data_IF_312993504963
#
_entry.id   IF_312993504963
#
_cell.length_a   1.000
_cell.length_b   1.000
_cell.length_c   1.000
_cell.angle_alpha   90.00
_cell.angle_beta   90.00
_cell.angle_gamma   90.00
#
_symmetry.space_group_name_H-M   'P 1'
#
loop_
_entity.id
_entity.type
_entity.pdbx_description
1 polymer ?
#
# COMPACT_ATOMS: atom_id res chain seq x y z
N UNK A 1 55.37 -5.89 -42.87
CA UNK A 1 54.19 -7.50 -43.08
C UNK A 1 53.46 -7.29 -41.79
N UNK A 2 52.13 -6.45 -41.00
CA UNK A 2 51.79 -7.08 -40.06
C UNK A 2 51.31 -7.90 -39.94
N UNK A 3 51.73 -8.99 -39.14
CA UNK A 3 51.00 -10.12 -38.97
C UNK A 3 49.57 -9.94 -38.08
N UNK A 4 48.18 -10.51 -39.09
CA UNK A 4 47.22 -10.06 -37.99
C UNK A 4 46.77 -11.38 -37.11
N UNK A 5 46.88 -11.71 -36.13
CA UNK A 5 46.62 -12.16 -34.76
C UNK A 5 45.29 -12.47 -35.33
N UNK A 6 44.83 -13.52 -35.67
CA UNK A 6 43.58 -14.33 -35.22
C UNK A 6 42.96 -14.96 -34.30
N UNK A 7 42.51 -14.67 -33.88
CA UNK A 7 41.48 -15.46 -32.07
C UNK A 7 41.86 -16.63 -32.60
N UNK A 8 42.39 -18.12 -31.87
CA UNK A 8 42.06 -19.16 -31.30
C UNK A 8 40.48 -19.42 -31.19
N UNK A 9 40.14 -20.57 -32.28
CA UNK A 9 39.02 -21.14 -32.00
C UNK A 9 38.48 -21.46 -30.54
N UNK A 10 39.42 -21.97 -29.59
CA UNK A 10 39.86 -22.57 -28.13
C UNK A 10 39.68 -20.67 -27.16
N UNK A 11 40.04 -19.73 -27.57
CA UNK A 11 40.45 -18.35 -26.80
C UNK A 11 38.89 -18.22 -27.50
N UNK A 12 38.22 -18.24 -28.31
CA UNK A 12 36.54 -17.84 -28.41
C UNK A 12 35.71 -18.70 -27.56
N UNK A 13 36.25 -20.12 -27.41
CA UNK A 13 35.08 -21.10 -26.56
C UNK A 13 35.67 -20.20 -25.12
N UNK A 14 36.41 -20.27 -24.64
CA UNK A 14 36.92 -19.90 -23.09
C UNK A 14 36.23 -18.01 -22.87
N UNK A 15 36.74 -17.53 -23.84
CA UNK A 15 35.51 -16.19 -24.05
C UNK A 15 33.92 -16.50 -23.74
N UNK A 16 33.30 -16.76 -24.59
CA UNK A 16 31.92 -17.17 -24.73
C UNK A 16 31.77 -17.99 -22.91
N UNK A 17 32.35 -18.93 -23.07
CA UNK A 17 32.07 -19.39 -21.26
C UNK A 17 32.27 -18.63 -20.21
N UNK A 18 33.46 -17.79 -20.29
CA UNK A 18 33.30 -16.55 -19.24
C UNK A 18 32.28 -15.71 -19.04
N UNK A 19 31.92 -14.75 -20.32
CA UNK A 19 31.31 -13.86 -21.07
C UNK A 19 29.85 -14.55 -20.01
N UNK A 20 29.45 -15.83 -20.08
CA UNK A 20 27.88 -17.04 -20.04
C UNK A 20 28.04 -16.78 -18.17
N UNK A 21 29.46 -17.02 -17.38
CA UNK A 21 29.64 -17.26 -16.36
C UNK A 21 28.78 -15.86 -15.65
N UNK A 22 29.50 -14.94 -16.46
CA UNK A 22 29.17 -13.44 -15.53
C UNK A 22 28.00 -12.76 -15.84
N UNK A 23 27.29 -13.43 -17.03
CA UNK A 23 26.01 -13.19 -16.81
C UNK A 23 24.91 -13.68 -15.86
N UNK A 24 25.59 -14.94 -15.16
CA UNK A 24 24.80 -15.88 -14.76
C UNK A 24 25.07 -15.15 -13.01
N UNK A 25 25.64 -15.00 -12.82
CA UNK A 25 26.32 -14.11 -11.67
C UNK A 25 25.38 -12.67 -11.44
N UNK A 26 26.33 -11.96 -12.44
CA UNK A 26 25.92 -10.31 -12.18
C UNK A 26 24.62 -10.10 -12.67
N UNK A 27 23.43 -10.81 -12.94
CA UNK A 27 22.29 -10.11 -12.94
C UNK A 27 21.61 -10.32 -11.09
N UNK A 28 21.00 -9.33 -10.68
CA UNK A 28 20.30 -9.89 -9.38
C UNK A 28 19.11 -10.94 -9.40
N UNK A 29 18.41 -11.84 -8.85
CA UNK A 29 17.60 -13.43 -9.18
C UNK A 29 16.33 -11.75 -9.12
N UNK A 30 15.58 -12.75 -9.47
CA UNK A 30 14.05 -12.04 -10.26
C UNK A 30 13.32 -12.39 -9.31
N UNK A 31 13.54 -12.77 -8.47
CA UNK A 31 12.59 -12.69 -6.65
C UNK A 31 13.16 -11.35 -6.37
N UNK A 32 14.26 -10.81 -6.35
CA UNK A 32 14.77 -9.53 -5.66
C UNK A 32 14.27 -8.52 -6.16
N UNK A 33 14.10 -8.93 -7.62
CA UNK A 33 13.88 -7.53 -8.44
C UNK A 33 11.67 -7.52 -8.74
N UNK A 34 11.29 -8.79 -8.60
CA UNK A 34 9.98 -8.51 -8.44
C UNK A 34 9.88 -7.84 -6.90
N UNK A 35 10.61 -8.08 -5.84
CA UNK A 35 9.97 -7.69 -4.64
C UNK A 35 10.32 -6.05 -4.57
N UNK A 36 11.55 -5.58 -5.03
CA UNK A 36 12.02 -4.22 -5.39
C UNK A 36 10.63 -3.43 -5.90
N UNK A 37 9.91 -4.12 -7.35
CA UNK A 37 9.15 -3.88 -7.59
C UNK A 37 7.67 -3.29 -6.84
N UNK A 38 7.33 -4.69 -6.00
CA UNK A 38 6.53 -4.57 -4.68
C UNK A 38 6.52 -3.26 -3.63
N UNK A 39 7.82 -3.15 -3.10
CA UNK A 39 8.47 -2.29 -2.17
C UNK A 39 7.94 -0.88 -3.14
N UNK A 40 8.20 -0.56 -4.41
CA UNK A 40 8.03 0.83 -5.12
C UNK A 40 6.90 1.02 -5.13
N UNK A 41 6.12 0.01 -5.53
CA UNK A 41 4.52 -0.12 -5.65
C UNK A 41 3.91 0.49 -4.11
N UNK A 42 4.17 -0.31 -3.16
CA UNK A 42 3.23 0.27 -1.93
C UNK A 42 3.43 1.43 -1.32
N UNK A 43 5.27 1.72 -1.66
CA UNK A 43 5.44 3.00 -0.99
C UNK A 43 4.60 4.31 -2.10
N UNK A 44 4.93 4.01 -3.14
CA UNK A 44 4.15 4.57 -4.27
C UNK A 44 2.50 5.28 -3.75
N UNK A 45 1.91 3.92 -3.05
CA UNK A 45 0.33 4.12 -2.77
C UNK A 45 0.27 4.31 -1.26
N UNK A 46 1.38 4.17 -0.02
CA UNK A 46 1.48 4.81 0.87
C UNK A 46 1.04 6.59 0.81
N UNK A 47 2.21 6.79 -0.55
CA UNK A 47 2.53 8.41 -0.80
C UNK A 47 1.05 8.84 -1.15
N UNK A 48 0.59 8.20 -2.32
CA UNK A 48 -1.06 8.22 -2.43
C UNK A 48 -2.13 8.47 -1.38
N UNK A 49 -1.65 7.45 -0.59
CA UNK A 49 -3.22 7.64 0.42
C UNK A 49 -3.12 9.40 1.71
N UNK A 50 -1.65 9.29 1.98
CA UNK A 50 -1.54 10.53 2.26
C UNK A 50 -1.47 11.64 1.04
N UNK A 51 -1.48 11.61 0.31
CA UNK A 51 -1.64 12.80 -1.21
C UNK A 51 -3.03 12.95 -1.23
N UNK A 52 -4.36 11.67 -1.00
CA UNK A 52 -5.33 12.25 -1.03
C UNK A 52 -6.03 12.71 0.42
N UNK A 53 -4.91 12.08 2.03
CA UNK A 53 -5.79 13.44 3.13
C UNK A 53 -5.12 14.47 2.84
N UNK A 54 -4.73 14.96 2.05
CA UNK A 54 -4.12 16.16 1.56
C UNK A 54 -4.70 17.19 0.83
N UNK A 55 -5.29 16.57 -0.01
CA UNK A 55 -6.00 16.74 -0.91
C UNK A 55 -7.47 17.11 -0.85
N UNK A 56 -8.35 15.92 -0.46
CA UNK A 56 -9.63 15.39 -0.57
C UNK A 56 -9.94 15.58 1.35
N UNK A 57 -9.48 16.59 1.96
CA UNK A 57 -9.80 17.02 2.99
C UNK A 57 -11.38 16.77 3.75
N UNK A 58 -11.53 15.62 4.06
CA UNK A 58 -13.07 15.11 5.37
C UNK A 58 -12.76 16.19 6.09
N UNK A 59 -12.93 17.18 6.29
CA UNK A 59 -13.02 18.18 7.39
C UNK A 59 -14.66 19.10 7.26
N UNK A 60 -15.18 18.92 7.91
CA UNK A 60 -16.69 19.33 7.55
C UNK A 60 -16.77 20.03 9.15
N UNK A 61 -16.93 21.27 9.26
CA UNK A 61 -17.36 22.68 10.21
C UNK A 61 -19.38 22.13 10.42
N UNK A 62 -20.03 22.00 9.08
CA UNK A 62 -21.04 22.15 9.28
C UNK A 62 -21.81 21.32 8.00
N UNK A 63 -23.15 20.71 8.19
CA UNK A 63 -23.64 19.77 7.35
C UNK A 63 -23.86 20.26 6.03
N UNK A 64 -24.03 21.77 6.03
CA UNK A 64 -24.39 21.98 4.79
C UNK A 64 -22.71 22.12 4.05
N UNK A 65 -21.26 21.79 4.36
CA UNK A 65 -20.51 21.28 3.56
C UNK A 65 -20.31 19.79 3.04
N UNK A 66 -21.04 19.13 4.31
CA UNK A 66 -21.02 17.55 3.38
C UNK A 66 -22.14 17.46 2.61
N UNK A 67 -22.70 18.18 1.92
CA UNK A 67 -24.06 17.66 0.93
C UNK A 67 -22.95 17.17 -0.44
N UNK A 68 -22.21 17.79 -0.86
CA UNK A 68 -21.45 17.63 -2.41
C UNK A 68 -21.43 16.10 -2.04
N UNK A 69 -20.70 15.35 -0.93
CA UNK A 69 -19.97 14.15 -0.43
C UNK A 69 -21.64 13.43 -0.10
N UNK A 70 -22.52 13.69 0.47
CA UNK A 70 -23.51 12.69 0.81
C UNK A 70 -24.16 12.52 -0.28
N UNK A 71 -24.16 13.42 -0.99
CA UNK A 71 -25.47 13.61 -2.36
C UNK A 71 -24.66 12.12 -3.63
N UNK A 72 -23.41 12.22 -3.65
CA UNK A 72 -22.99 11.57 -4.24
C UNK A 72 -22.68 9.90 -3.61
N UNK A 73 -22.73 9.90 -2.62
CA UNK A 73 -22.91 8.70 -1.06
C UNK A 73 -23.93 8.51 -0.38
N UNK A 74 -25.08 8.37 -0.35
CA UNK A 74 -26.39 9.04 0.42
C UNK A 74 -26.23 7.81 1.97
N UNK A 75 -25.21 6.89 1.41
CA UNK A 75 -25.11 5.74 2.97
C UNK A 75 -24.59 6.56 3.65
N UNK A 76 -23.50 7.87 3.91
CA UNK A 76 -23.08 8.37 4.78
C UNK A 76 -23.84 9.27 5.57
N UNK A 77 -23.30 9.17 6.71
CA UNK A 77 -24.16 10.04 8.18
C UNK A 77 -23.91 11.96 7.86
N UNK A 78 -24.64 12.84 7.56
CA UNK A 78 -24.08 13.65 7.39
C UNK A 78 -23.50 14.63 9.13
N UNK A 79 -24.17 14.11 9.92
CA UNK A 79 -23.79 14.38 11.16
C UNK A 79 -22.80 13.85 12.08
N UNK A 80 -22.01 12.57 11.45
CA UNK A 80 -21.01 11.79 12.25
C UNK A 80 -19.91 12.41 10.94
N UNK A 81 -20.00 12.87 9.93
CA UNK A 81 -18.72 13.80 9.26
C UNK A 81 -18.20 14.56 10.12
N UNK A 82 -19.21 15.25 10.70
CA UNK A 82 -18.62 16.84 11.61
C UNK A 82 -17.57 15.88 12.86
N UNK A 83 -17.63 14.81 13.01
CA UNK A 83 -16.94 14.25 13.70
C UNK A 83 -15.26 14.54 12.94
N UNK A 84 -14.75 15.25 12.65
CA UNK A 84 -13.29 15.41 11.56
C UNK A 84 -12.68 15.02 12.19
N UNK A 85 -12.21 14.77 13.68
CA UNK A 85 -10.90 13.69 14.13
C UNK A 85 -11.38 12.38 13.98
N UNK A 86 -11.65 12.06 13.35
CA UNK A 86 -12.16 10.85 12.83
C UNK A 86 -12.31 9.94 11.22
N UNK A 87 -12.04 11.30 10.43
CA UNK A 87 -11.87 11.72 9.26
C UNK A 87 -10.92 11.25 8.97
N UNK A 88 -9.83 10.08 8.14
CA UNK A 88 -8.79 9.71 7.39
C UNK A 88 -8.78 9.14 6.62
N UNK A 89 -7.93 9.44 5.37
CA UNK A 89 -7.71 8.51 4.39
C UNK A 89 -6.55 7.20 4.85
N UNK A 90 -7.25 6.23 4.53
CA UNK A 90 -6.13 5.05 5.32
C UNK A 90 -5.47 4.07 4.37
N UNK A 91 -4.94 3.37 4.78
CA UNK A 91 -4.11 1.99 3.77
C UNK A 91 -3.83 0.69 4.78
N UNK A 92 -5.06 0.39 4.64
CA UNK A 92 -4.83 -1.46 5.21
C UNK A 92 -4.33 -2.31 4.77
N UNK A 93 -3.25 -3.39 5.62
CA UNK A 93 -2.46 -4.13 4.62
C UNK A 93 -2.84 -5.43 5.28
N UNK A 94 -3.58 -6.51 4.36
CA UNK A 94 -3.99 -7.78 4.87
C UNK A 94 -3.10 -8.80 4.96
N UNK A 95 -2.35 -9.15 5.73
CA UNK A 95 -1.85 -10.13 5.97
C UNK A 95 -2.38 -11.83 6.45
N UNK A 96 -3.69 -11.32 6.53
CA UNK A 96 -4.17 -13.35 6.49
C UNK A 96 -5.71 -12.70 5.53
N UNK A 97 -6.25 -13.98 5.47
CA UNK A 97 -7.28 -14.52 4.86
C UNK A 97 -7.57 -14.94 3.78
N UNK A 98 -8.56 -15.96 3.34
CA UNK A 98 -8.26 -17.25 2.16
C UNK A 98 -8.17 -15.92 0.94
N UNK A 99 -8.74 -14.75 0.86
CA UNK A 99 -9.14 -14.52 -0.34
C UNK A 99 -8.54 -13.13 -0.48
N UNK A 100 -7.41 -13.09 0.47
CA UNK A 100 -6.52 -11.50 0.57
C UNK A 100 -5.69 -11.45 1.01
N UNK A 101 -4.91 -12.70 0.89
CA UNK A 101 -3.54 -12.82 1.40
C UNK A 101 -2.71 -12.00 1.35
N UNK A 102 -1.90 -11.51 1.71
CA UNK A 102 -0.49 -9.92 1.53
C UNK A 102 -1.16 -9.17 0.52
N UNK A 103 -2.11 -8.30 0.48
CA UNK A 103 -2.87 -7.68 0.11
C UNK A 103 -2.67 -6.32 1.02
N UNK A 104 -3.51 -5.15 -0.56
CA UNK A 104 -3.57 -3.80 0.79
C UNK A 104 -4.98 -3.13 0.38
N UNK A 105 -5.77 -2.36 0.99
CA UNK A 105 -6.64 -1.20 0.35
C UNK A 105 -6.45 -0.23 0.75
N UNK A 106 -7.05 0.91 -0.05
CA UNK A 106 -6.66 2.51 0.40
C UNK A 106 -8.37 2.97 0.21
N UNK A 107 -8.96 3.52 1.56
CA UNK A 107 -9.99 3.83 1.84
C UNK A 107 -10.44 4.83 2.84
N UNK A 108 -11.27 5.62 2.66
CA UNK A 108 -11.91 6.28 3.61
C UNK A 108 -13.21 5.51 4.42
N UNK A 109 -13.21 5.10 5.96
CA UNK A 109 -14.04 4.45 6.40
C UNK A 109 -14.98 5.50 6.55
N UNK A 110 -16.70 5.28 5.68
CA UNK A 110 -17.19 6.46 6.22
C UNK A 110 -18.23 6.28 7.12
N UNK A 111 -19.01 7.42 8.03
CA UNK A 111 -19.81 6.75 8.99
C UNK A 111 -21.47 6.51 8.36
N UNK A 112 -21.92 5.60 8.78
CA UNK A 112 -23.17 5.47 8.27
C UNK A 112 -24.09 5.99 9.12
N UNK A 113 -25.34 5.25 9.11
CA UNK A 113 -26.73 5.77 9.78
C UNK A 113 -26.81 4.70 10.55
N UNK A 114 -25.80 4.46 11.66
CA UNK A 114 -25.62 2.90 12.89
C UNK A 114 -25.27 3.93 14.00
N UNK A 115 -25.39 3.17 15.20
CA UNK A 115 -24.95 4.00 16.38
C UNK A 115 -23.89 3.13 17.24
N UNK A 116 -23.66 2.21 16.75
CA UNK A 116 -22.26 1.39 17.07
C UNK A 116 -21.19 0.90 15.97
N UNK A 117 -21.92 0.81 15.35
CA UNK A 117 -20.94 0.01 13.64
C UNK A 117 -21.27 0.71 12.51
N UNK A 118 -21.03 2.37 12.92
CA UNK A 118 -21.02 3.12 11.85
C UNK A 118 -20.03 3.44 11.29
N UNK A 119 -18.81 2.56 11.66
CA UNK A 119 -17.61 2.65 10.92
C UNK A 119 -16.89 1.21 10.92
N UNK A 120 -16.81 0.30 9.48
CA UNK A 120 -16.73 -0.55 9.79
C UNK A 120 -15.31 -1.21 9.79
N UNK A 121 -13.98 0.02 10.05
CA UNK A 121 -12.65 -0.49 10.12
C UNK A 121 -12.44 -1.20 9.20
N UNK A 122 -12.79 -1.37 7.98
CA UNK A 122 -12.34 -2.55 6.58
C UNK A 122 -13.16 -1.81 5.55
N UNK A 123 -12.60 -1.96 4.01
CA UNK A 123 -13.57 -1.82 2.99
C UNK A 123 -14.41 -2.66 3.05
N UNK A 124 -16.07 -1.78 2.82
CA UNK A 124 -17.44 -2.04 2.49
C UNK A 124 -17.91 -1.12 1.55
N UNK A 125 -19.03 -1.63 1.14
CA UNK A 125 -20.08 -1.49 0.58
C UNK A 125 -20.18 0.47 0.12
N UNK A 126 -20.14 0.67 1.52
CA UNK A 126 -20.80 2.66 2.08
C UNK A 126 -19.58 3.01 1.65
N UNK A 127 -18.13 2.10 1.59
CA UNK A 127 -16.98 3.06 2.01
C UNK A 127 -16.34 3.87 0.77
N UNK A 128 -15.80 5.23 0.46
CA UNK A 128 -15.21 5.69 -0.45
C UNK A 128 -13.72 4.64 -0.51
N UNK A 129 -13.72 3.99 -1.64
CA UNK A 129 -12.18 3.45 -2.26
C UNK A 129 -11.39 4.21 -2.99
N UNK A 130 -10.23 4.30 -2.73
CA UNK A 130 -9.26 5.25 -4.32
C UNK A 130 -9.57 4.59 -4.54
N UNK A 131 -9.31 5.09 -6.37
CA UNK A 131 -8.85 4.93 -7.29
C UNK A 131 -7.31 5.36 -8.22
N UNK A 132 -6.90 4.65 -9.09
CA UNK A 132 -5.95 4.56 -9.26
C UNK A 132 -6.10 5.34 -10.63
N UNK A 133 -5.34 6.53 -10.33
CA UNK A 133 -5.03 7.63 -11.60
C UNK A 133 -4.61 6.88 -12.92
N UNK A 134 -4.25 5.94 -13.27
CA UNK A 134 -3.73 5.53 -14.07
C UNK A 134 -4.69 4.77 -15.20
N UNK A 135 -5.58 3.69 -14.92
CA UNK A 135 -6.62 2.45 -15.22
C UNK A 135 -7.96 2.67 -14.57
N UNK A 136 -8.11 4.34 -12.97
CA UNK A 136 -9.57 4.15 -12.85
C UNK A 136 -9.87 3.14 -12.16
N UNK A 137 -8.78 1.68 -11.88
CA UNK A 137 -9.17 0.63 -11.45
C UNK A 137 -9.36 0.87 -9.59
N UNK A 138 -10.45 0.33 -8.64
CA UNK A 138 -9.97 0.10 -7.35
C UNK A 138 -8.93 -0.57 -6.67
N UNK A 139 -7.90 0.73 -5.76
CA UNK A 139 -7.19 0.24 -4.85
C UNK A 139 -8.01 -0.66 -3.33
N UNK A 140 -8.41 -2.11 -3.78
CA UNK A 140 -8.58 -2.84 -2.57
C UNK A 140 -8.76 -4.07 -3.37
N UNK A 141 -7.48 -4.50 -2.12
CA UNK A 141 -7.24 -6.30 -2.00
C UNK A 141 -8.30 -6.64 -1.48
N UNK A 142 -9.26 -6.21 -0.66
CA UNK A 142 -9.79 -6.75 0.80
C UNK A 142 -11.13 -7.89 0.17
N UNK A 143 -12.21 -7.66 -1.14
CA UNK A 143 -13.63 -8.22 -1.48
C UNK A 143 -13.35 -7.41 -2.56
N UNK A 144 -13.84 -8.37 -3.62
CA UNK A 144 -14.49 -7.86 -5.19
C UNK A 144 -15.55 -7.93 -5.39
N UNK A 145 -17.17 -8.28 -4.29
CA UNK A 145 -18.36 -8.12 -4.22
C UNK A 145 -18.80 -7.30 -3.00
N UNK A 146 -18.32 -7.44 -1.95
CA UNK A 146 -18.45 -7.10 -0.60
C UNK A 146 -17.89 -5.31 -0.35
N UNK A 147 -18.02 -4.62 -1.39
CA UNK A 147 -17.47 -3.56 -1.59
C UNK A 147 -18.00 -1.84 -2.19
N UNK A 148 -17.96 -1.09 -2.69
CA UNK A 148 -18.36 -0.11 -3.09
C UNK A 148 -19.20 -0.37 -4.51
N UNK A 149 -20.00 -0.21 -5.16
CA UNK A 149 -20.56 -0.84 -6.16
C UNK A 149 -19.83 -0.77 -7.64
N UNK A 150 -18.77 0.76 -8.11
CA UNK A 150 -18.45 1.20 -8.50
C UNK A 150 -16.92 0.22 -8.56
N UNK A 151 -16.34 -0.57 -7.73
CA UNK A 151 -15.63 -1.13 -7.40
C UNK A 151 -15.70 -2.52 -7.75
N UNK A 152 -16.51 -3.19 -7.97
CA UNK A 152 -16.99 -4.57 -7.66
C UNK A 152 -16.63 -5.32 -8.84
N UNK A 153 -15.74 -6.05 -9.04
CA UNK A 153 -14.71 -6.46 -10.31
C UNK A 153 -13.98 -5.94 -10.62
N UNK A 154 -13.42 -4.86 -10.44
CA UNK A 154 -13.00 -3.55 -10.93
C UNK A 154 -12.05 -3.31 -10.34
N UNK A 155 -11.25 -4.08 -8.94
CA UNK A 155 -9.88 -3.93 -8.44
C UNK A 155 -8.78 -4.00 -9.37
N UNK A 156 -7.80 -2.96 -8.98
CA UNK A 156 -6.50 -2.95 -9.29
C UNK A 156 -5.71 -4.77 -8.80
N UNK A 157 -5.12 -5.45 -9.58
CA UNK A 157 -4.68 -6.48 -9.56
C UNK A 157 -3.19 -6.52 -8.15
N UNK A 158 -2.27 -5.57 -8.87
CA UNK A 158 -1.45 -5.22 -7.74
C UNK A 158 -0.90 -4.78 -6.61
N UNK A 159 -2.50 -4.47 -6.30
CA UNK A 159 -2.76 -4.16 -4.88
C UNK A 159 -2.78 -5.47 -3.82
N UNK A 160 -2.89 -6.68 -5.08
CA UNK A 160 -2.52 -8.39 -4.16
C UNK A 160 -1.24 -9.02 -4.38
N UNK A 161 -0.30 -8.03 -3.40
CA UNK A 161 1.01 -8.15 -3.73
C UNK A 161 1.54 -9.69 -3.54
N UNK A 162 0.53 -10.71 -2.72
CA UNK A 162 1.10 -11.79 -2.95
C UNK A 162 1.08 -12.74 -4.09
N UNK A 163 -0.24 -12.64 -4.78
CA UNK A 163 -0.70 -13.00 -6.52
C UNK A 163 0.12 -12.03 -7.48
N UNK A 164 0.81 -10.93 -7.49
CA UNK A 164 1.21 -10.16 -8.72
C UNK A 164 2.76 -9.93 -8.51
N UNK A 165 3.12 -10.05 -7.23
CA UNK A 165 4.46 -9.76 -6.85
C UNK A 165 4.99 -10.98 -6.47
N UNK A 166 4.60 -11.99 -5.78
CA UNK A 166 4.85 -13.23 -5.58
C UNK A 166 5.56 -13.14 -3.63
N UNK A 167 5.31 -11.99 -3.16
CA UNK A 167 5.50 -11.38 -1.88
C UNK A 167 4.88 -12.53 -0.73
N UNK A 168 5.46 -12.74 0.38
CA UNK A 168 5.55 -14.54 1.00
C UNK A 168 4.46 -13.70 1.70
N UNK A 169 5.10 -12.58 2.74
CA UNK A 169 4.50 -12.30 4.13
C UNK A 169 4.90 -10.90 4.29
N UNK A 170 3.62 -9.71 5.10
CA UNK A 170 4.25 -8.55 5.02
C UNK A 170 4.64 -8.30 6.94
N UNK A 171 5.50 -8.01 6.82
CA UNK A 171 5.39 -7.59 8.82
C UNK A 171 5.69 -6.66 9.28
N UNK A 172 4.86 -5.87 10.36
CA UNK A 172 5.04 -4.48 10.83
C UNK A 172 6.09 -4.54 11.99
N UNK A 173 7.04 -3.87 11.89
CA UNK A 173 8.07 -3.14 13.12
C UNK A 173 7.49 -1.53 13.59
N UNK A 174 6.72 -1.87 14.82
CA UNK A 174 6.07 -0.54 15.39
C UNK A 174 5.59 -0.41 17.06
N UNK A 175 5.22 -0.15 17.20
CA UNK A 175 4.18 0.20 18.17
C UNK A 175 3.05 -0.92 18.47
N UNK A 176 2.97 -1.89 19.18
CA UNK A 176 2.00 -3.37 19.38
C UNK A 176 0.47 -2.76 19.38
N UNK A 177 0.40 -1.64 19.80
CA UNK A 177 -1.18 -0.83 19.68
C UNK A 177 -1.63 -1.17 17.90
N UNK A 178 -0.43 -0.89 16.91
CA UNK A 178 -0.61 -0.54 15.44
C UNK A 178 -0.80 -1.83 14.46
N UNK A 179 -0.71 -2.99 15.54
CA UNK A 179 -1.01 -4.47 15.22
C UNK A 179 -2.32 -4.77 15.64
N UNK A 180 -2.97 -5.14 14.67
CA UNK A 180 -4.31 -6.18 14.62
C UNK A 180 -4.33 -7.51 13.91
N UNK A 181 -5.36 -8.43 14.45
CA UNK A 181 -5.36 -9.70 14.09
C UNK A 181 -5.48 -9.73 12.42
N UNK A 182 -4.29 -10.33 12.24
CA UNK A 182 -4.39 -10.56 10.55
C UNK A 182 -4.34 -9.39 9.87
N UNK A 183 -4.33 -8.01 10.16
CA UNK A 183 -4.41 -6.71 9.11
C UNK A 183 -3.58 -5.88 9.93
N UNK A 184 -3.20 -4.35 9.69
CA UNK A 184 -2.38 -3.19 10.08
C UNK A 184 -3.03 -2.49 9.25
N UNK A 185 -2.58 -0.77 9.66
CA UNK A 185 -3.37 0.26 9.41
C UNK A 185 -2.59 1.28 9.66
N UNK A 186 -2.40 1.92 8.59
CA UNK A 186 -1.94 3.58 8.58
C UNK A 186 -2.70 4.11 8.14
N UNK A 187 -3.32 5.60 8.87
CA UNK A 187 -4.61 6.37 8.34
C UNK A 187 -3.45 7.88 8.32
N UNK A 188 -3.99 8.53 7.26
CA UNK A 188 -3.64 10.23 7.15
C UNK A 188 -4.32 11.27 8.01
N UNK A 189 -4.08 11.82 8.62
CA UNK A 189 -5.02 13.60 8.73
C UNK A 189 -5.15 14.63 7.84
N UNK A 190 -6.14 15.28 7.51
CA UNK A 190 -5.91 16.26 6.81
C UNK A 190 -4.30 17.15 6.24
N UNK A 191 -3.49 17.27 7.66
CA UNK A 191 -2.08 17.56 7.67
C UNK A 191 -1.04 16.66 7.16
N UNK A 192 -1.37 14.95 6.50
CA UNK A 192 -0.77 14.10 6.23
C UNK A 192 -0.26 13.55 7.31
N UNK A 193 -0.18 13.84 9.13
CA UNK A 193 0.17 13.12 9.69
C UNK A 193 -0.46 11.65 9.65
N UNK A 194 0.38 10.52 10.33
CA UNK A 194 0.60 9.17 10.15
C UNK A 194 -0.38 8.97 11.31
N UNK A 195 -0.91 8.07 11.53
CA UNK A 195 -1.54 7.56 12.49
C UNK A 195 -1.73 6.05 12.82
N UNK A 196 -2.13 5.26 13.34
CA UNK A 196 -2.16 3.77 13.32
C UNK A 196 -2.92 3.35 14.52
N UNK A 197 -3.84 1.44 13.76
CA UNK A 197 -4.59 0.98 13.97
C UNK A 197 -6.03 1.74 14.15
N UNK A 198 -6.87 0.90 15.20
CA UNK A 198 -8.44 1.13 14.92
C UNK A 198 -8.67 2.64 15.54
N UNK A 199 -7.87 2.80 16.75
CA UNK A 199 -8.32 4.34 17.14
C UNK A 199 -7.72 5.08 17.12
N UNK A 200 -7.09 5.58 15.67
CA UNK A 200 -6.20 6.09 15.15
C UNK A 200 -4.62 6.46 16.44
N UNK A 201 -4.33 6.23 16.74
CA UNK A 201 -2.79 6.61 17.41
C UNK A 201 -1.53 6.98 16.83
N UNK A 202 -1.33 8.46 17.32
CA UNK A 202 -0.59 9.19 16.53
C UNK A 202 0.86 8.48 16.54
N UNK A 203 1.85 8.71 15.41
CA UNK A 203 2.91 7.93 15.23
C UNK A 203 3.90 9.08 15.83
N UNK A 204 4.87 8.13 17.11
CA UNK A 204 5.87 9.20 17.59
C UNK A 204 6.96 8.60 17.31
N UNK A 205 7.09 7.30 16.74
CA UNK A 205 8.32 6.94 16.20
C UNK A 205 7.96 6.23 14.48
N UNK A 206 9.15 6.07 13.88
CA UNK A 206 9.02 5.60 12.60
C UNK A 206 8.28 4.63 12.28
N UNK A 207 7.65 3.76 11.21
CA UNK A 207 6.49 2.68 11.56
C UNK A 207 7.46 2.49 10.22
N UNK A 208 7.66 0.36 10.42
CA UNK A 208 8.11 0.45 9.37
C UNK A 208 7.53 -1.19 9.00
N UNK A 209 7.26 -1.02 7.48
CA UNK A 209 6.35 -2.34 6.65
C UNK A 209 7.50 -3.03 6.39
N UNK A 210 7.92 -4.68 6.32
CA UNK A 210 8.46 -5.37 5.85
C UNK A 210 8.11 -6.39 4.35
N UNK A 211 8.26 -6.19 3.01
CA UNK A 211 7.94 -7.28 2.27
C UNK A 211 8.91 -8.06 2.24
N UNK A 212 8.56 -9.50 2.24
CA UNK A 212 9.00 -10.76 2.19
C UNK A 212 9.24 -11.55 0.60
N UNK A 213 9.89 -12.12 0.44
CA UNK A 213 10.22 -13.10 -0.66
C UNK A 213 11.29 -13.74 -1.07
N UNK A 214 11.51 -15.03 -0.62
CA UNK A 214 12.60 -16.21 -1.04
C UNK A 214 13.69 -15.90 -0.32
N UNK A 215 13.03 -15.44 1.04
CA UNK A 215 14.59 -15.01 1.74
C UNK A 215 15.12 -13.33 2.20
N UNK A 216 14.47 -12.37 0.40
CA UNK A 216 14.72 -11.61 0.73
C UNK A 216 13.56 -10.44 1.16
N UNK A 217 14.00 -9.49 1.83
CA UNK A 217 13.14 -8.50 2.51
C UNK A 217 13.54 -7.32 1.99
N UNK A 218 12.82 -6.32 1.71
CA UNK A 218 12.43 -5.11 1.48
C UNK A 218 11.52 -4.14 2.44
N UNK A 219 11.85 -3.29 3.52
CA UNK A 219 11.31 -2.36 4.16
C UNK A 219 11.12 -1.31 3.59
N UNK A 220 9.87 -0.51 3.88
CA UNK A 220 9.46 0.92 3.87
C UNK A 220 9.01 1.83 5.17
N UNK A 221 9.80 2.83 5.24
CA UNK A 221 9.38 3.39 6.53
C UNK A 221 8.62 4.71 6.51
N UNK A 222 7.71 5.01 7.78
CA UNK A 222 6.84 5.95 7.07
C UNK A 222 7.58 6.58 9.04
N UNK A 223 7.71 7.97 8.41
CA UNK A 223 8.78 8.64 9.61
C UNK A 223 7.43 10.06 10.42
N UNK A 224 7.26 10.15 11.93
CA UNK A 224 6.12 10.62 12.48
C UNK A 224 6.00 12.12 11.87
N UNK A 225 5.35 12.71 12.41
CA UNK A 225 4.70 14.16 12.34
C UNK A 225 4.46 14.45 10.77
N UNK A 226 5.24 14.34 9.85
CA UNK A 226 4.96 14.71 8.58
C UNK A 226 4.31 13.42 7.54
N UNK A 227 4.51 12.36 8.14
CA UNK A 227 4.16 11.50 7.07
C UNK A 227 4.87 10.33 5.98
N UNK A 228 6.22 11.51 5.70
CA UNK A 228 6.73 10.81 5.09
C UNK A 228 7.39 9.78 4.42
N UNK A 229 7.38 8.84 4.02
CA UNK A 229 7.54 7.78 3.22
C UNK A 229 8.77 7.38 2.42
N UNK A 230 9.90 6.42 2.57
CA UNK A 230 10.51 6.13 2.07
C UNK A 230 10.94 4.68 2.17
N UNK A 231 11.89 3.91 1.03
CA UNK A 231 12.55 2.77 1.44
C UNK A 231 13.26 2.73 2.31
N UNK A 232 13.67 1.73 3.07
CA UNK A 232 14.87 1.82 4.64
C UNK A 232 15.82 1.89 3.36
N UNK A 233 16.93 2.46 4.28
CA UNK A 233 18.32 2.84 4.08
C UNK A 233 19.24 1.66 4.61
N UNK A 234 20.15 0.73 4.26
CA UNK A 234 20.60 -0.40 5.21
C UNK A 234 19.63 -0.54 6.18
N UNK A 235 18.59 -1.14 6.22
CA UNK A 235 17.22 -1.58 6.97
C UNK A 235 17.04 -0.52 8.22
N UNK A 236 17.46 0.95 8.40
CA UNK A 236 17.27 2.08 9.25
C UNK A 236 16.03 2.84 8.71
N UNK A 237 15.20 3.43 9.78
CA UNK A 237 14.42 3.95 9.43
C UNK A 237 15.09 5.09 10.69
#
# INVERSE_FOLDING_TARGET
MTMRNCFSVLELVFGIAILGAFVLFGLPPKSSQALHSAAIHTLSHIRYTQHLALNDSLDFATIAQTQTLTKMHPSISPSKLLESHKNFWQIQFHQSGIYTPQSFSIYFDTPRFAPTTDRDNQPSVGDIIATSGKNKRCLSGYSNINISIECRNNAEIAVRLGEYFGVEFISLDSNPHCQEMGTFRVKFDRFGKPYCGKEALALHAPLKITLHKKGFSKSICIHPNTGYASLSHNGVC
#
